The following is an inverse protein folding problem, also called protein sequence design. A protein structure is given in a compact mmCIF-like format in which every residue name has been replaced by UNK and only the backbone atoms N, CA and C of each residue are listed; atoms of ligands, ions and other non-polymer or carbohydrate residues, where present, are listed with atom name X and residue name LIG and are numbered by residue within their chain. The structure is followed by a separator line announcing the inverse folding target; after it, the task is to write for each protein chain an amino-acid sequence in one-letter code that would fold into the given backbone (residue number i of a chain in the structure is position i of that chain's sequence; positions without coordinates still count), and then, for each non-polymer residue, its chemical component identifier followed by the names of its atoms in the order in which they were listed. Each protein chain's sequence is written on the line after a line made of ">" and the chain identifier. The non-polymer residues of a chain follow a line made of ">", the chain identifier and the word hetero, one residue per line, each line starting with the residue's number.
data_IF_930543496534
#
_entry.id   IF_930543496534
#
_cell.length_a   1.000
_cell.length_b   1.000
_cell.length_c   1.000
_cell.angle_alpha   90.00
_cell.angle_beta   90.00
_cell.angle_gamma   90.00
#
_symmetry.space_group_name_H-M   'P 1'
#
loop_
_entity.id
_entity.type
_entity.pdbx_description
1 polymer ?
#
# COMPACT_ATOMS: atom_id res chain seq x y z
N UNK A 1 -6.10 -28.21 -9.39
CA UNK A 1 -5.26 -27.62 -9.93
C UNK A 1 -4.85 -25.99 -9.59
N UNK A 2 -5.81 -25.30 -9.39
CA UNK A 2 -6.14 -24.24 -8.67
C UNK A 2 -5.34 -24.31 -7.10
N UNK A 3 -5.87 -24.61 -6.53
CA UNK A 3 -4.81 -25.12 -4.86
C UNK A 3 -3.70 -25.17 -4.34
N UNK A 4 -3.17 -25.97 -5.17
CA UNK A 4 -1.30 -25.87 -5.65
C UNK A 4 -0.76 -24.69 -6.18
N UNK A 5 -1.19 -23.98 -6.93
CA UNK A 5 -0.93 -22.75 -7.23
C UNK A 5 -0.63 -21.28 -6.16
N UNK A 6 -2.00 -21.64 -5.93
CA UNK A 6 -3.02 -20.22 -4.53
C UNK A 6 -1.51 -21.21 -3.29
N UNK A 7 -1.35 -22.15 -3.09
CA UNK A 7 -0.08 -22.82 -2.25
C UNK A 7 1.22 -22.11 -2.83
N UNK A 8 1.63 -22.51 -3.79
CA UNK A 8 3.08 -22.09 -4.20
C UNK A 8 2.89 -19.97 -4.37
N UNK A 9 2.11 -19.57 -4.82
CA UNK A 9 1.92 -17.92 -4.72
C UNK A 9 2.08 -17.85 -3.12
N UNK A 10 1.40 -18.43 -2.36
CA UNK A 10 1.18 -17.94 -0.89
C UNK A 10 2.96 -17.71 -0.48
N UNK A 11 3.16 -18.98 -0.59
CA UNK A 11 4.54 -19.21 0.04
C UNK A 11 5.65 -18.38 -0.72
N UNK A 12 5.58 -17.83 -1.88
CA UNK A 12 6.61 -16.67 -2.74
C UNK A 12 6.08 -15.42 -1.99
N UNK A 13 5.28 -15.06 -1.65
CA UNK A 13 4.56 -14.15 -0.63
C UNK A 13 5.33 -13.81 0.56
N UNK A 14 5.12 -14.99 1.47
CA UNK A 14 5.88 -15.04 2.81
C UNK A 14 7.36 -14.99 2.44
N UNK A 15 7.73 -15.63 1.73
CA UNK A 15 9.03 -15.54 1.30
C UNK A 15 9.55 -14.03 1.16
N UNK A 16 9.01 -13.52 0.05
CA UNK A 16 9.12 -11.97 -0.19
C UNK A 16 9.03 -11.17 1.27
N UNK A 17 7.90 -11.37 1.35
CA UNK A 17 7.71 -10.40 3.00
C UNK A 17 8.98 -10.30 4.21
N UNK A 18 9.72 -11.86 4.13
CA UNK A 18 10.60 -11.89 5.06
C UNK A 18 11.73 -11.69 4.96
N UNK A 19 12.14 -11.42 3.11
CA UNK A 19 13.12 -11.27 2.62
C UNK A 19 13.72 -9.60 2.19
N UNK A 20 12.13 -8.81 3.50
CA UNK A 20 11.89 -7.29 3.02
C UNK A 20 11.92 -6.92 1.59
N UNK A 21 11.14 -7.62 0.50
CA UNK A 21 10.94 -7.02 -0.86
C UNK A 21 9.33 -7.06 -0.88
N UNK A 22 8.96 -6.58 -1.87
CA UNK A 22 7.57 -6.10 -2.84
C UNK A 22 7.86 -6.39 -4.26
N UNK A 23 6.63 -6.49 -4.92
CA UNK A 23 6.49 -5.84 -6.18
C UNK A 23 6.95 -4.55 -7.05
N UNK A 24 7.84 -4.24 -7.66
CA UNK A 24 7.95 -3.04 -8.22
C UNK A 24 6.76 -3.29 -9.24
N UNK A 25 5.77 -2.28 -8.72
CA UNK A 25 4.77 -1.45 -9.37
C UNK A 25 3.45 -0.79 -7.99
N UNK A 26 2.28 -0.71 -8.67
CA UNK A 26 1.37 -0.39 -8.35
C UNK A 26 0.41 -1.54 -7.79
N UNK A 27 0.77 -1.88 -6.85
CA UNK A 27 -0.22 -3.93 -6.40
C UNK A 27 -0.52 -3.65 -4.97
N UNK A 28 -1.68 -4.32 -4.93
CA UNK A 28 -1.84 -4.82 -3.48
C UNK A 28 -1.54 -6.25 -3.87
N UNK A 29 -1.50 -6.73 -2.50
CA UNK A 29 -0.73 -8.45 -2.21
C UNK A 29 -0.98 -9.32 -1.09
N UNK A 30 -1.71 -9.91 -1.43
CA UNK A 30 -2.59 -10.65 -0.47
C UNK A 30 -1.78 -11.69 0.10
N UNK A 31 -1.40 -12.61 1.57
CA UNK A 31 -1.33 -13.78 1.87
C UNK A 31 -1.22 -15.06 1.74
N UNK A 32 -2.33 -14.71 0.48
CA UNK A 32 -3.02 -16.32 -0.11
C UNK A 32 -2.29 -16.05 -1.64
N UNK A 33 -1.33 -15.27 -1.63
CA UNK A 33 -1.06 -14.69 -2.87
C UNK A 33 -1.57 -14.14 -4.17
N UNK A 34 -2.71 -13.95 -4.01
CA UNK A 34 -3.52 -13.31 -4.75
C UNK A 34 -2.65 -11.75 -4.92
N UNK A 35 -3.56 -10.81 -5.74
CA UNK A 35 -2.85 -9.23 -6.30
C UNK A 35 -3.83 -8.95 -6.84
N UNK A 36 -3.99 -7.43 -6.82
CA UNK A 36 -4.62 -6.54 -6.89
C UNK A 36 -3.84 -5.90 -7.97
N UNK A 37 -3.81 -5.25 -9.08
CA UNK A 37 -3.40 -4.36 -9.86
C UNK A 37 -3.92 -3.06 -9.64
N UNK A 38 -3.59 -2.23 -9.30
CA UNK A 38 -3.86 -0.73 -9.03
C UNK A 38 -3.22 0.75 -9.85
N UNK A 39 -4.24 1.52 -10.15
CA UNK A 39 -3.69 2.82 -10.97
C UNK A 39 -4.17 3.98 -10.06
N UNK A 40 -3.39 4.68 -9.91
CA UNK A 40 -3.68 5.83 -8.97
C UNK A 40 -3.79 7.25 -10.24
N UNK A 41 -4.85 7.49 -10.15
CA UNK A 41 -5.41 8.59 -10.83
C UNK A 41 -5.88 9.74 -9.97
N UNK A 42 -5.43 11.30 -10.94
CA UNK A 42 -5.51 12.55 -10.36
C UNK A 42 -6.82 12.66 -11.25
N UNK A 43 -7.77 13.18 -10.55
CA UNK A 43 -9.24 13.54 -11.05
C UNK A 43 -9.06 15.21 -10.58
N UNK A 44 -9.28 16.31 -11.63
CA UNK A 44 -9.99 17.64 -11.49
C UNK A 44 -11.92 18.02 -12.12
N UNK A 45 -12.21 18.38 -11.10
CA UNK A 45 -13.37 18.33 -11.26
C UNK A 45 -13.63 19.41 -12.09
N UNK A 46 -14.67 19.58 -13.62
CA UNK A 46 -14.85 19.90 -14.32
C UNK A 46 -15.29 21.54 -14.09
N UNK A 47 -15.70 21.67 -13.35
CA UNK A 47 -16.52 23.01 -12.66
C UNK A 47 -14.88 24.15 -11.72
N UNK A 48 -13.60 23.51 -11.50
CA UNK A 48 -12.91 24.08 -11.05
C UNK A 48 -11.34 23.50 -11.55
N UNK A 49 -11.14 23.82 -13.12
CA UNK A 49 -9.58 23.40 -13.94
C UNK A 49 -8.27 24.15 -13.30
N UNK A 50 -8.86 25.36 -13.29
CA UNK A 50 -8.08 26.37 -12.44
C UNK A 50 -7.75 26.36 -11.29
N UNK A 51 -8.40 24.93 -10.19
CA UNK A 51 -8.13 25.21 -8.65
C UNK A 51 -7.01 24.08 -8.59
N UNK A 52 -5.68 24.17 -8.18
CA UNK A 52 -4.89 22.88 -8.33
C UNK A 52 -5.48 21.94 -6.29
N UNK A 53 -5.86 22.71 -6.07
CA UNK A 53 -6.21 22.83 -4.49
C UNK A 53 -8.14 21.66 -4.45
N UNK A 54 -8.47 21.22 -6.21
CA UNK A 54 -9.90 20.76 -5.96
C UNK A 54 -9.26 19.54 -6.91
N UNK A 55 -8.16 19.22 -7.01
CA UNK A 55 -7.36 17.59 -7.25
C UNK A 55 -8.22 16.79 -6.20
N UNK A 56 -8.26 15.69 -7.31
CA UNK A 56 -9.13 14.47 -5.86
C UNK A 56 -8.33 12.87 -6.30
N UNK A 57 -7.56 12.63 -5.45
CA UNK A 57 -7.10 11.56 -6.06
C UNK A 57 -7.92 10.08 -5.92
N UNK A 58 -7.31 9.39 -6.63
CA UNK A 58 -8.04 7.91 -6.34
C UNK A 58 -7.01 6.69 -6.77
N UNK A 59 -7.21 5.61 -5.78
CA UNK A 59 -6.07 4.62 -6.29
C UNK A 59 -7.14 3.28 -6.45
N UNK A 60 -7.70 3.25 -7.81
CA UNK A 60 -7.81 2.31 -7.80
C UNK A 60 -7.85 0.88 -8.98
N UNK A 61 -8.72 -0.14 -8.22
CA UNK A 61 -8.42 -1.77 -8.66
C UNK A 61 -8.58 -2.00 -10.01
N UNK A 62 -7.42 -2.06 -11.42
CA UNK A 62 -7.69 -2.20 -12.61
C UNK A 62 -8.22 -3.66 -12.88
N UNK A 63 -7.35 -4.75 -12.23
CA UNK A 63 -7.33 -6.14 -12.59
C UNK A 63 -7.15 -6.73 -11.01
N UNK A 64 -7.69 -8.21 -11.06
CA UNK A 64 -7.84 -9.09 -10.02
C UNK A 64 -6.74 -9.77 -10.78
N UNK A 65 -5.67 -10.42 -9.93
CA UNK A 65 -5.17 -11.82 -10.38
C UNK A 65 -4.67 -12.97 -9.35
N UNK A 66 -4.08 -14.35 -9.01
CA UNK A 66 -4.36 -15.06 -8.87
C UNK A 66 -2.91 -15.94 -8.93
N UNK A 67 -2.37 -15.47 -10.07
CA UNK A 67 -0.95 -15.99 -10.50
C UNK A 67 -0.01 -14.41 -11.25
N UNK A 68 0.79 -14.30 -11.19
CA UNK A 68 1.65 -12.91 -11.15
C UNK A 68 3.33 -13.44 -11.91
N UNK A 69 3.44 -12.75 -13.35
CA UNK A 69 4.95 -12.80 -13.37
C UNK A 69 5.74 -11.55 -12.97
N UNK A 70 5.81 -10.79 -11.70
CA UNK A 70 6.40 -9.95 -11.72
C UNK A 70 8.09 -10.09 -11.50
N UNK A 71 9.16 -9.67 -12.91
CA UNK A 71 10.40 -10.20 -13.02
C UNK A 71 11.56 -8.94 -11.60
N UNK A 72 10.16 -7.84 -11.33
CA UNK A 72 11.02 -7.05 -10.35
C UNK A 72 10.11 -7.04 -9.64
N UNK A 73 11.42 -6.60 -8.57
CA UNK A 73 11.08 -6.56 -6.75
C UNK A 73 11.81 -5.58 -6.52
N UNK A 74 11.24 -4.63 -5.43
CA UNK A 74 12.19 -3.55 -4.56
C UNK A 74 11.62 -3.53 -3.32
N UNK A 75 13.05 -3.38 -2.55
CA UNK A 75 13.31 -3.66 -1.48
C UNK A 75 11.89 -2.96 -0.51
N UNK A 76 12.04 -3.21 0.61
CA UNK A 76 10.48 -2.15 2.14
C UNK A 76 11.09 -2.57 3.17
N UNK A 77 12.51 -2.54 3.38
CA UNK A 77 13.07 -2.60 4.61
C UNK A 77 12.88 -1.67 5.49
N UNK A 78 13.01 -0.36 4.83
CA UNK A 78 12.95 1.04 5.61
C UNK A 78 11.80 1.50 5.98
N UNK A 79 11.07 0.90 7.14
CA UNK A 79 9.59 0.96 7.77
C UNK A 79 10.08 2.72 8.41
N UNK A 80 9.49 3.58 7.86
CA UNK A 80 9.67 5.34 8.45
C UNK A 80 8.36 4.92 9.58
N UNK A 81 7.29 4.50 9.87
CA UNK A 81 6.04 4.30 10.82
C UNK A 81 5.73 2.85 11.05
N UNK A 82 5.62 2.62 12.10
CA UNK A 82 4.75 1.32 13.00
C UNK A 82 3.87 1.83 13.92
N UNK A 83 2.42 0.98 14.06
CA UNK A 83 1.77 1.14 14.90
C UNK A 83 1.21 -0.15 15.10
N UNK A 84 0.71 -0.86 16.44
CA UNK A 84 0.15 -1.84 16.75
C UNK A 84 -1.44 -1.82 17.32
N UNK A 85 -1.93 -2.55 17.10
CA UNK A 85 -3.53 -2.60 17.88
C UNK A 85 -3.95 -4.40 17.77
N UNK A 86 -4.95 -4.53 18.92
CA UNK A 86 -5.14 -5.56 18.95
C UNK A 86 -4.70 -7.21 18.38
N UNK A 87 -3.06 -7.22 18.38
CA UNK A 87 -2.33 -8.30 18.10
C UNK A 87 -2.09 -8.06 16.42
N UNK A 88 -2.69 -7.29 15.63
CA UNK A 88 -1.91 -6.57 14.07
C UNK A 88 -1.14 -5.49 14.58
N UNK A 89 0.16 -5.60 13.71
CA UNK A 89 0.94 -4.63 13.15
C UNK A 89 0.85 -3.97 11.90
N UNK A 90 0.51 -2.63 11.84
CA UNK A 90 1.16 -2.00 10.77
C UNK A 90 2.43 -1.04 10.48
N UNK A 91 2.66 -1.40 9.15
CA UNK A 91 4.07 -0.49 9.20
C UNK A 91 3.77 0.59 7.60
N UNK A 92 4.39 1.25 7.60
CA UNK A 92 4.59 2.39 6.38
C UNK A 92 5.71 2.75 6.18
N UNK A 93 6.58 2.73 5.14
CA UNK A 93 7.77 3.70 4.30
C UNK A 93 7.99 3.84 3.29
N UNK A 94 9.02 3.77 2.90
CA UNK A 94 10.15 4.04 1.46
C UNK A 94 10.48 2.80 0.94
N UNK A 95 10.46 2.78 -0.12
CA UNK A 95 11.53 2.10 -1.01
C UNK A 95 12.66 2.42 -0.78
N UNK A 96 14.27 1.91 -0.57
CA UNK A 96 15.41 2.58 -0.41
C UNK A 96 16.05 3.18 -1.49
N UNK A 97 15.85 2.41 -2.61
CA UNK A 97 16.05 3.25 -4.09
C UNK A 97 15.24 3.60 -5.19
N UNK A 98 14.68 3.73 -4.92
CA UNK A 98 13.10 5.01 -5.11
C UNK A 98 12.35 5.82 -4.74
N UNK A 99 12.55 7.17 -4.54
CA UNK A 99 12.44 8.25 -3.90
C UNK A 99 10.31 8.22 -3.99
N UNK A 100 10.12 7.73 -4.82
CA UNK A 100 8.62 7.88 -4.94
C UNK A 100 7.98 6.96 -4.66
N UNK A 101 8.34 5.73 -4.19
CA UNK A 101 7.89 4.17 -3.56
C UNK A 101 7.51 4.35 -2.75
N UNK A 102 6.02 4.62 -2.17
CA UNK A 102 5.66 4.06 -0.89
C UNK A 102 5.20 2.77 -0.74
N UNK A 103 5.03 2.30 0.48
CA UNK A 103 4.76 1.15 0.63
C UNK A 103 3.85 0.62 2.30
N UNK A 104 2.58 0.28 2.30
CA UNK A 104 2.05 0.36 3.57
C UNK A 104 1.79 -1.23 3.97
N UNK A 105 2.07 -2.13 4.93
CA UNK A 105 1.76 -3.40 4.94
C UNK A 105 0.75 -3.63 6.48
N UNK A 106 0.06 -4.67 6.37
CA UNK A 106 -0.81 -5.25 7.68
C UNK A 106 -0.49 -6.26 8.33
N UNK A 107 -0.17 -7.35 8.65
CA UNK A 107 0.52 -8.40 9.15
C UNK A 107 -0.30 -8.57 10.72
N UNK A 108 0.11 -9.70 11.29
CA UNK A 108 0.31 -10.16 12.93
C UNK A 108 1.11 -9.35 13.34
N UNK A 109 0.95 -9.21 14.85
CA UNK A 109 1.87 -9.02 15.55
C UNK A 109 2.49 -9.91 16.44
N UNK A 110 2.92 -10.94 15.24
CA UNK A 110 3.85 -12.18 16.17
C UNK A 110 5.19 -12.27 15.90
N UNK A 111 5.68 -13.16 15.97
CA UNK A 111 7.46 -13.02 15.97
C UNK A 111 7.49 -13.16 14.36
N UNK A 112 7.03 -13.47 13.60
CA UNK A 112 7.12 -14.30 12.10
C UNK A 112 6.69 -12.88 11.50
N UNK A 113 5.91 -11.77 11.79
CA UNK A 113 5.36 -11.01 11.33
C UNK A 113 4.09 -11.43 10.43
N UNK A 114 3.47 -12.15 10.60
CA UNK A 114 2.56 -12.61 9.12
C UNK A 114 2.14 -12.31 8.91
N UNK A 115 2.32 -11.82 7.66
CA UNK A 115 1.83 -11.09 6.46
C UNK A 115 -0.09 -11.09 6.34
N UNK A 116 -0.32 -10.12 6.24
CA UNK A 116 -2.10 -10.16 5.66
C UNK A 116 -2.00 -9.83 4.51
N UNK A 117 -1.76 -8.52 4.25
CA UNK A 117 -1.31 -7.55 3.04
C UNK A 117 -0.19 -6.80 3.12
N UNK A 118 0.09 -6.40 1.75
CA UNK A 118 0.72 -5.51 1.51
C UNK A 118 0.70 -4.50 0.41
N UNK A 119 0.56 -3.03 0.18
CA UNK A 119 0.23 -1.78 -0.68
C UNK A 119 1.46 -1.29 -1.11
N UNK A 120 2.27 -1.67 -2.41
CA UNK A 120 2.79 -0.83 -2.90
C UNK A 120 2.65 0.25 -4.23
N UNK A 121 2.81 1.48 -4.06
CA UNK A 121 2.61 1.99 -5.03
C UNK A 121 3.23 3.01 -5.50
N UNK A 122 3.97 2.94 -6.82
CA UNK A 122 5.32 3.82 -7.03
C UNK A 122 4.86 5.46 -7.26
N UNK A 123 3.89 6.09 -6.98
CA UNK A 123 3.50 7.60 -7.11
C UNK A 123 3.21 7.82 -6.00
N UNK A 124 2.74 6.99 -4.89
CA UNK A 124 2.23 7.68 -3.88
C UNK A 124 3.30 8.59 -2.91
N UNK A 125 4.47 8.83 -3.10
CA UNK A 125 5.68 8.92 -2.35
C UNK A 125 5.64 8.31 -1.12
N UNK A 126 6.76 8.38 -0.38
CA UNK A 126 6.69 7.36 0.81
C UNK A 126 5.87 7.65 2.00
N UNK A 127 5.76 7.04 2.93
CA UNK A 127 5.03 6.93 4.08
C UNK A 127 5.37 6.95 4.93
N UNK A 128 5.51 8.25 5.92
CA UNK A 128 5.90 8.59 7.30
C UNK A 128 5.42 8.40 8.31
N UNK A 129 4.14 8.51 8.67
CA UNK A 129 3.23 7.76 9.38
C UNK A 129 2.29 6.43 9.33
N UNK A 130 1.61 5.72 10.35
CA UNK A 130 1.08 4.86 9.94
C UNK A 130 0.32 4.74 11.86
N UNK A 131 -0.98 4.41 11.76
CA UNK A 131 -2.46 4.45 12.64
C UNK A 131 -2.81 2.94 12.26
N UNK A 132 -2.91 2.58 13.14
CA UNK A 132 -3.98 1.16 12.64
C UNK A 132 -4.85 0.83 14.19
N UNK A 133 -6.36 0.70 13.56
CA UNK A 133 -7.51 0.48 14.47
C UNK A 133 -8.70 -0.51 13.98
N UNK A 134 -10.00 -0.60 14.47
CA UNK A 134 -10.35 -1.94 14.52
C UNK A 134 -11.30 -2.22 12.79
N UNK A 135 -10.97 -0.87 11.66
CA UNK A 135 -11.44 -0.35 11.00
C UNK A 135 -10.83 -0.48 9.85
N UNK A 136 -9.08 0.21 9.86
CA UNK A 136 -8.28 0.51 9.03
C UNK A 136 -7.34 0.96 9.28
N UNK A 137 -5.79 0.61 8.31
CA UNK A 137 -4.84 1.17 8.46
C UNK A 137 -4.95 2.85 7.87
N UNK A 138 -4.15 3.61 8.39
CA UNK A 138 -4.66 4.74 7.94
C UNK A 138 -3.30 5.31 7.70
N UNK A 139 -2.49 5.39 6.62
CA UNK A 139 -1.25 5.46 6.41
C UNK A 139 -0.90 7.22 5.91
N UNK A 140 0.02 8.47 6.04
CA UNK A 140 0.56 9.39 5.55
C UNK A 140 1.72 9.86 4.53
N UNK A 141 1.72 9.97 3.50
CA UNK A 141 2.62 10.32 2.47
C UNK A 141 3.54 11.45 2.67
N UNK A 142 4.36 11.45 2.53
CA UNK A 142 5.62 12.76 2.30
C UNK A 142 4.78 13.78 1.58
N UNK A 143 4.18 12.99 1.08
CA UNK A 143 3.41 14.67 0.10
C UNK A 143 1.99 15.41 0.86
N UNK A 144 1.94 14.73 1.84
CA UNK A 144 0.30 15.23 2.51
C UNK A 144 -0.77 14.83 2.18
N UNK A 145 -0.57 13.62 1.62
CA UNK A 145 -2.00 12.54 1.35
C UNK A 145 -2.04 11.73 2.44
N UNK A 146 -3.16 11.41 2.74
CA UNK A 146 -4.08 10.33 3.87
C UNK A 146 -4.64 9.32 2.76
N UNK A 147 -4.04 8.05 3.11
CA UNK A 147 -4.71 6.59 2.48
C UNK A 147 -5.38 6.04 3.58
N UNK A 148 -6.13 5.79 3.64
CA UNK A 148 -6.99 4.82 4.56
C UNK A 148 -7.32 3.73 3.91
N UNK A 149 -6.65 2.54 4.54
CA UNK A 149 -6.87 1.21 3.67
C UNK A 149 -8.12 0.44 4.57
N UNK A 150 -9.05 -0.40 4.09
CA UNK A 150 -10.14 -0.91 4.82
C UNK A 150 -9.44 -2.15 5.25
N UNK A 151 -9.24 -3.09 6.83
CA UNK A 151 -8.45 -3.86 6.77
C UNK A 151 -9.17 -5.44 5.96
N UNK A 152 -9.80 -5.33 6.03
CA UNK A 152 -10.30 -6.45 4.89
C UNK A 152 -10.66 -6.50 3.76
N UNK A 153 -10.71 -5.11 3.33
CA UNK A 153 -10.55 -4.61 1.56
C UNK A 153 -9.66 -3.57 1.63
N UNK A 154 -8.56 -3.93 1.70
CA UNK A 154 -7.45 -2.66 1.08
C UNK A 154 -7.30 -2.07 -0.08
N UNK A 155 -7.84 -2.66 -1.19
CA UNK A 155 -7.99 -2.31 -2.53
C UNK A 155 -9.12 -1.60 -2.55
N UNK A 156 -10.08 -1.23 -1.98
CA UNK A 156 -11.16 -0.29 -1.38
C UNK A 156 -10.61 1.11 -0.89
N UNK A 157 -9.21 1.40 -0.98
CA UNK A 157 -8.73 2.45 -0.12
C UNK A 157 -9.35 3.78 -0.39
N UNK A 158 -9.60 4.99 0.55
CA UNK A 158 -9.87 6.31 0.59
C UNK A 158 -8.44 7.34 0.18
N UNK A 159 -8.74 7.68 -0.39
CA UNK A 159 -7.62 9.25 -0.56
C UNK A 159 -8.15 10.10 0.12
N UNK A 160 -7.47 11.23 0.46
CA UNK A 160 -7.71 12.46 1.40
C UNK A 160 -6.70 13.22 1.27
N UNK A 161 -6.63 14.64 1.15
CA UNK A 161 -5.42 15.60 1.95
C UNK A 161 -5.68 15.63 3.60
N UNK A 162 -4.39 15.78 3.53
CA UNK A 162 -4.28 15.71 5.28
C UNK A 162 -4.81 17.49 5.72
N UNK A 163 -5.54 18.07 5.94
CA UNK A 163 -5.47 19.23 6.60
C UNK A 163 -4.91 19.69 7.51
N UNK A 164 -3.91 18.94 8.20
CA UNK A 164 -2.63 19.63 9.19
C UNK A 164 -1.36 20.01 7.95
N UNK A 165 -1.63 19.44 6.96
CA UNK A 165 -0.61 19.65 5.74
C UNK A 165 -1.42 19.97 4.04
N UNK A 166 -2.11 20.71 3.87
CA UNK A 166 -2.77 21.33 2.68
C UNK A 166 -1.77 21.55 1.71
N UNK A 167 -1.39 20.25 0.84
CA UNK A 167 -0.56 20.62 -0.38
C UNK A 167 0.71 21.13 -0.24
N UNK A 168 1.91 21.02 0.52
CA UNK A 168 3.11 21.61 0.37
C UNK A 168 3.74 21.42 -1.36
N UNK A 169 3.30 22.71 -1.62
CA UNK A 169 3.61 22.97 -3.46
C UNK A 169 4.95 22.37 -3.51
N UNK A 170 5.36 21.39 -4.41
CA UNK A 170 6.33 21.12 -4.89
C UNK A 170 6.37 22.22 -6.32
#
# INVERSE_FOLDING_TARGET
>A
MKDAATTAMARQVRRRWRDREAPDGDFIVFADGSHTVMDLLCMQPPDRLDDPQAESWHWIEVLRATEWSTDSWVEVDSALATHTHAGSRAWAGESAHHGSIGWVALARDDDESTLEWLAVSSWSNPFHEVTLDDTAVTAVSTSGRIWAFPRNAPQKVRITDDPAYPGRRR
#
